data_IF_768941107460
#
_entry.id   IF_768941107460
#
_cell.length_a   1.000
_cell.length_b   1.000
_cell.length_c   1.000
_cell.angle_alpha   90.00
_cell.angle_beta   90.00
_cell.angle_gamma   90.00
#
_symmetry.space_group_name_H-M   'P 1'
#
loop_
_entity.id
_entity.type
_entity.pdbx_description
1 polymer ?
#
# COMPACT_ATOMS: atom_id res chain seq x y z
N UNK A 1 -39.29 51.59 17.89
CA UNK A 1 -38.29 50.64 17.16
C UNK A 1 -38.58 49.20 17.35
N UNK A 2 -39.42 48.86 15.94
CA UNK A 2 -39.86 47.44 16.18
C UNK A 2 -38.67 46.53 15.41
N UNK A 3 -38.22 45.33 16.51
CA UNK A 3 -37.64 44.06 16.24
C UNK A 3 -38.48 43.24 15.12
N UNK A 4 -37.92 42.71 13.76
CA UNK A 4 -38.57 41.95 13.35
C UNK A 4 -37.74 40.55 13.52
N UNK A 5 -38.53 39.23 14.24
CA UNK A 5 -37.94 37.97 14.37
C UNK A 5 -37.39 37.51 13.20
N UNK A 6 -36.55 37.07 12.52
CA UNK A 6 -35.61 36.37 11.18
C UNK A 6 -36.21 34.69 11.42
N UNK A 7 -37.42 34.81 11.05
CA UNK A 7 -37.78 33.03 10.91
C UNK A 7 -37.09 32.20 10.41
N UNK A 8 -35.59 31.65 10.60
CA UNK A 8 -34.90 30.15 10.25
C UNK A 8 -35.70 29.71 9.49
N UNK A 9 -35.47 29.75 8.28
CA UNK A 9 -36.06 29.19 7.37
C UNK A 9 -36.01 27.57 7.86
N UNK A 10 -36.41 26.58 8.17
CA UNK A 10 -36.41 25.27 8.64
C UNK A 10 -36.10 24.17 6.58
N UNK A 11 -34.82 24.66 6.26
CA UNK A 11 -34.86 23.91 5.28
C UNK A 11 -34.61 22.32 5.55
N UNK A 12 -36.18 21.94 4.97
CA UNK A 12 -36.42 20.39 5.28
C UNK A 12 -35.47 19.81 4.30
N UNK A 13 -34.90 19.49 5.00
CA UNK A 13 -33.54 18.40 4.35
C UNK A 13 -34.55 17.07 3.43
N UNK A 14 -34.33 16.90 2.29
CA UNK A 14 -34.74 16.18 1.42
C UNK A 14 -34.18 14.72 2.02
N UNK A 15 -34.78 13.99 1.78
CA UNK A 15 -34.26 12.54 2.11
C UNK A 15 -33.47 11.98 1.29
N UNK A 16 -33.36 12.55 0.56
CA UNK A 16 -31.58 11.71 -0.43
C UNK A 16 -30.93 12.66 0.18
N UNK A 17 -30.75 13.90 0.58
CA UNK A 17 -29.74 14.22 1.05
C UNK A 17 -28.86 13.61 2.28
N UNK A 18 -29.66 13.27 3.01
CA UNK A 18 -29.52 12.58 4.50
C UNK A 18 -29.02 10.82 3.76
N UNK A 19 -29.54 10.28 3.16
CA UNK A 19 -29.11 9.22 2.24
C UNK A 19 -27.76 9.15 1.88
N UNK A 20 -27.43 10.32 0.89
CA UNK A 20 -25.91 10.61 0.67
C UNK A 20 -25.26 10.90 1.76
N UNK A 21 -25.14 11.64 2.52
CA UNK A 21 -24.92 12.12 3.71
C UNK A 21 -24.51 10.68 4.71
N UNK A 22 -25.24 9.75 4.55
CA UNK A 22 -25.48 8.45 5.38
C UNK A 22 -24.30 7.39 4.44
N UNK A 23 -24.61 6.98 3.66
CA UNK A 23 -23.81 6.46 2.35
C UNK A 23 -22.17 6.94 2.27
N UNK A 24 -21.88 8.15 2.19
CA UNK A 24 -20.54 9.15 2.39
C UNK A 24 -20.04 8.59 3.54
N UNK A 25 -20.65 8.65 4.86
CA UNK A 25 -19.96 8.89 6.05
C UNK A 25 -20.08 7.16 6.33
N UNK A 26 -20.90 6.00 5.85
CA UNK A 26 -20.40 4.84 5.55
C UNK A 26 -19.42 4.29 5.20
N UNK A 27 -19.34 5.01 3.95
CA UNK A 27 -17.85 4.82 2.73
C UNK A 27 -16.32 4.97 3.57
N UNK A 28 -16.52 5.85 4.04
CA UNK A 28 -15.34 6.54 4.93
C UNK A 28 -14.83 5.86 6.40
N UNK A 29 -16.08 5.28 6.96
CA UNK A 29 -15.42 3.68 7.59
C UNK A 29 -15.25 2.64 7.29
N UNK A 30 -15.95 2.61 6.18
CA UNK A 30 -15.56 1.51 5.72
C UNK A 30 -14.02 1.33 4.92
N UNK A 31 -13.75 1.76 4.16
CA UNK A 31 -12.74 1.94 3.80
C UNK A 31 -11.10 1.61 5.09
N UNK A 32 -11.01 2.05 5.99
CA UNK A 32 -10.13 1.14 6.87
C UNK A 32 -10.22 -0.29 7.07
N UNK A 33 -11.53 -0.73 7.14
CA UNK A 33 -11.74 -2.19 7.49
C UNK A 33 -11.11 -2.70 6.23
N UNK A 34 -11.75 -2.24 5.22
CA UNK A 34 -11.47 -2.75 3.59
C UNK A 34 -9.59 -2.91 3.22
N UNK A 35 -8.92 -1.55 3.38
CA UNK A 35 -7.34 -1.23 3.38
C UNK A 35 -6.85 -2.63 4.41
N UNK A 36 -7.24 -3.03 5.81
CA UNK A 36 -6.99 -3.89 6.62
C UNK A 36 -6.87 -4.96 6.15
N UNK A 37 -8.34 -5.49 5.92
CA UNK A 37 -8.61 -6.98 5.32
C UNK A 37 -7.85 -6.80 3.92
N UNK A 38 -7.64 -6.31 2.74
CA UNK A 38 -6.38 -6.50 1.73
C UNK A 38 -4.77 -6.31 2.28
N UNK A 39 -4.69 -5.73 3.54
CA UNK A 39 -3.26 -5.54 3.87
C UNK A 39 -3.31 -7.75 4.44
N UNK A 40 -3.96 -7.47 5.23
CA UNK A 40 -4.06 -8.94 5.82
C UNK A 40 -4.09 -10.25 4.72
N UNK A 41 -4.51 -9.83 3.63
CA UNK A 41 -4.43 -10.66 2.38
C UNK A 41 -3.11 -10.56 1.92
N UNK A 42 -2.19 -9.40 2.07
CA UNK A 42 -1.18 -9.79 0.93
C UNK A 42 -2.11 -9.12 -0.53
N UNK A 43 -2.93 -8.16 -0.59
CA UNK A 43 -3.39 -8.32 -1.75
C UNK A 43 -3.11 -6.65 -2.38
N UNK A 44 -2.54 -6.02 -1.83
CA UNK A 44 -1.85 -4.85 -1.76
C UNK A 44 -0.31 -4.66 -2.52
N UNK A 45 -0.47 -5.24 -3.48
CA UNK A 45 0.61 -5.44 -4.38
C UNK A 45 0.06 -4.47 -5.23
N UNK A 46 1.01 -3.37 -6.26
CA UNK A 46 0.88 -2.47 -7.21
C UNK A 46 1.95 -3.42 -7.76
N UNK A 47 2.15 -3.43 -9.14
CA UNK A 47 3.27 -3.64 -10.24
C UNK A 47 3.34 -2.63 -11.16
N UNK A 48 4.30 -1.99 -11.57
CA UNK A 48 5.13 -0.86 -12.30
C UNK A 48 5.88 -1.56 -12.75
N UNK A 49 6.24 -0.79 -13.70
CA UNK A 49 7.35 -1.01 -15.08
C UNK A 49 7.56 -1.59 -15.91
N UNK A 50 8.42 -1.91 -16.62
CA UNK A 50 8.83 -2.41 -18.02
C UNK A 50 8.86 -4.07 -17.41
N UNK A 51 8.11 -5.01 -17.65
CA UNK A 51 7.88 -6.26 -17.20
C UNK A 51 7.00 -6.43 -16.33
N UNK A 52 6.73 -5.45 -15.47
CA UNK A 52 6.30 -5.78 -14.29
C UNK A 52 7.20 -5.96 -13.22
N UNK A 53 8.67 -5.30 -13.77
CA UNK A 53 9.59 -5.40 -12.26
C UNK A 53 9.47 -4.50 -10.84
N UNK A 54 8.81 -3.65 -10.92
CA UNK A 54 8.48 -2.86 -9.57
C UNK A 54 7.25 -3.57 -8.81
N UNK A 55 7.42 -3.55 -7.88
CA UNK A 55 6.50 -4.20 -6.53
C UNK A 55 6.27 -3.43 -5.79
N UNK A 56 5.37 -2.71 -5.55
CA UNK A 56 5.44 -2.19 -3.85
C UNK A 56 4.06 -3.38 -3.43
N UNK A 57 4.54 -3.71 -2.60
CA UNK A 57 3.35 -4.55 -1.61
C UNK A 57 3.86 -4.47 0.03
N UNK A 58 2.44 -4.85 0.42
CA UNK A 58 2.08 -4.16 1.59
C UNK A 58 1.04 -5.50 2.36
N UNK A 59 1.71 -6.28 3.20
CA UNK A 59 1.43 -7.24 3.87
C UNK A 59 1.49 -7.24 5.35
N UNK A 60 0.17 -7.75 6.20
CA UNK A 60 0.60 -8.07 7.68
C UNK A 60 1.40 -9.10 7.81
N UNK A 61 2.03 -9.36 9.03
CA UNK A 61 2.72 -10.05 9.62
C UNK A 61 1.86 -11.05 10.91
N UNK A 62 1.59 -12.32 10.88
CA UNK A 62 0.35 -12.76 12.29
C UNK A 62 1.39 -14.07 12.79
N UNK A 63 2.73 -14.04 13.24
CA UNK A 63 3.18 -15.44 13.49
C UNK A 63 3.05 -15.60 14.80
N UNK A 64 3.48 -16.72 15.55
CA UNK A 64 2.96 -16.86 16.93
C UNK A 64 4.19 -15.84 17.41
N UNK A 65 5.23 -16.26 17.31
CA UNK A 65 6.71 -15.11 17.57
C UNK A 65 6.73 -14.00 17.00
N UNK A 66 6.51 -13.66 16.32
CA UNK A 66 6.05 -12.02 15.30
C UNK A 66 5.12 -11.65 14.83
N UNK A 67 4.69 -10.14 15.10
CA UNK A 67 3.41 -9.72 14.46
C UNK A 67 4.05 -8.29 14.67
N UNK A 68 3.37 -7.50 12.88
CA UNK A 68 3.77 -6.79 12.41
C UNK A 68 3.23 -6.31 11.18
N UNK A 69 3.64 -5.43 10.55
CA UNK A 69 3.68 -4.82 9.14
C UNK A 69 4.92 -5.28 7.98
N UNK A 70 4.56 -5.87 6.97
CA UNK A 70 5.55 -5.34 6.24
C UNK A 70 5.67 -5.05 4.90
N UNK A 71 6.41 -4.02 4.40
CA UNK A 71 6.21 -3.79 3.35
C UNK A 71 7.51 -3.76 2.38
N UNK A 72 6.97 -4.30 1.17
CA UNK A 72 8.66 -4.79 0.23
C UNK A 72 8.11 -3.37 -0.99
N UNK A 73 9.40 -2.91 -1.53
CA UNK A 73 9.68 -2.16 -2.67
C UNK A 73 10.48 -2.76 -3.18
N UNK A 74 9.99 -2.68 -4.58
CA UNK A 74 11.45 -3.15 -5.61
C UNK A 74 11.36 -1.80 -6.90
N UNK A 75 11.96 -1.68 -6.94
CA UNK A 75 12.47 -0.64 -7.81
C UNK A 75 13.47 -0.54 -8.88
N UNK A 76 13.23 -0.64 -10.12
CA UNK A 76 14.59 -0.89 -11.27
C UNK A 76 15.15 0.68 -11.42
N UNK A 77 16.17 0.37 -11.42
CA UNK A 77 17.65 1.56 -11.15
C UNK A 77 17.58 1.06 -13.10
N UNK A 78 17.52 2.26 -13.78
CA UNK A 78 18.16 1.69 -15.47
C UNK A 78 19.73 2.53 -15.39
N UNK A 79 20.33 1.37 -16.17
CA UNK A 79 21.63 1.48 -16.72
C UNK A 79 21.86 0.28 -17.60
N UNK A 80 22.79 0.21 -18.30
CA UNK A 80 23.48 -0.80 -19.42
C UNK A 80 22.96 -2.22 -18.83
N UNK A 81 22.52 -2.19 -17.98
CA UNK A 81 21.91 -3.41 -16.85
C UNK A 81 21.07 -3.11 -16.47
N UNK A 82 19.93 -3.77 -16.22
CA UNK A 82 18.69 -3.80 -15.17
C UNK A 82 18.89 -4.10 -14.01
N UNK A 83 19.24 -3.21 -13.16
CA UNK A 83 19.23 -3.55 -11.19
C UNK A 83 18.32 -3.25 -10.77
N UNK A 84 17.78 -4.48 -10.41
CA UNK A 84 16.20 -4.74 -9.65
C UNK A 84 16.71 -4.41 -7.67
N UNK A 85 16.10 -2.97 -7.52
CA UNK A 85 16.38 -2.82 -6.09
C UNK A 85 15.01 -3.35 -4.70
N UNK A 86 15.44 -4.84 -4.44
CA UNK A 86 14.08 -4.59 -3.36
C UNK A 86 14.60 -4.33 -2.05
N UNK A 87 13.78 -3.26 -1.58
CA UNK A 87 13.75 -3.23 0.08
C UNK A 87 12.20 -4.14 0.87
N UNK A 88 12.58 -4.74 2.04
CA UNK A 88 11.85 -5.14 2.60
C UNK A 88 12.07 -4.18 3.98
N UNK A 89 11.18 -3.48 4.28
CA UNK A 89 10.82 -2.96 5.79
C UNK A 89 9.52 -4.14 6.99
N UNK A 90 10.04 -4.00 7.91
CA UNK A 90 9.37 -4.66 8.76
C UNK A 90 9.28 -4.06 9.79
N UNK A 91 8.16 -4.27 10.13
CA UNK A 91 7.48 -2.67 11.06
C UNK A 91 7.04 -3.45 12.47
N UNK A 92 7.61 -4.32 13.36
CA UNK A 92 7.26 -5.56 14.29
C UNK A 92 6.87 -4.68 16.01
N UNK A 93 5.29 -4.73 15.72
CA UNK A 93 4.99 -4.30 17.37
C UNK A 93 5.08 -5.76 18.49
N UNK A 94 5.55 -7.17 17.56
CA UNK A 94 5.65 -7.96 18.53
C UNK A 94 6.68 -8.64 18.05
N UNK A 95 8.19 -8.89 18.59
CA UNK A 95 9.22 -9.12 17.82
C UNK A 95 10.16 -10.13 19.00
N UNK A 96 9.88 -11.44 19.52
CA UNK A 96 11.19 -12.53 20.41
C UNK A 96 12.81 -12.01 19.97
N UNK A 97 13.14 -11.81 18.77
CA UNK A 97 14.56 -11.53 18.29
C UNK A 97 14.68 -10.08 18.33
N UNK A 98 14.86 -9.83 19.36
CA UNK A 98 15.46 -8.33 19.28
C UNK A 98 16.47 -7.65 18.60
N UNK A 99 16.22 -7.57 16.77
CA UNK A 99 17.21 -7.28 15.87
C UNK A 99 16.71 -6.48 14.87
N UNK A 100 16.88 -5.79 13.89
CA UNK A 100 16.87 -4.92 13.18
C UNK A 100 15.94 -5.93 11.75
N UNK A 101 14.82 -6.38 11.47
CA UNK A 101 14.39 -7.17 10.42
C UNK A 101 14.80 -6.64 8.95
N UNK A 102 14.33 -5.41 8.90
CA UNK A 102 14.86 -4.70 7.36
C UNK A 102 15.86 -5.52 6.78
N UNK A 103 15.60 -5.97 5.45
CA UNK A 103 16.72 -5.84 4.62
C UNK A 103 16.70 -5.73 2.74
N UNK A 104 17.56 -5.74 2.52
CA UNK A 104 17.28 -5.09 0.85
C UNK A 104 18.78 -6.23 0.35
N UNK A 105 18.07 -6.48 -0.73
CA UNK A 105 19.15 -7.05 -1.91
C UNK A 105 18.65 -6.25 -3.41
N UNK A 106 19.85 -7.23 -4.06
CA UNK A 106 19.89 -6.24 -5.66
C UNK A 106 19.89 -7.47 -6.72
N UNK A 107 19.25 -7.10 -7.41
CA UNK A 107 18.99 -8.41 -8.68
C UNK A 107 19.19 -7.86 -9.51
N UNK A 108 20.25 -8.52 -10.55
CA UNK A 108 20.71 -7.76 -11.98
C UNK A 108 19.96 -8.47 -13.02
N UNK A 109 19.05 -8.29 -13.81
CA UNK A 109 18.43 -8.29 -14.93
C UNK A 109 18.94 -8.28 -16.26
N UNK A 110 19.02 -8.63 -17.20
CA UNK A 110 19.50 -8.50 -18.70
C UNK A 110 18.72 -8.73 -19.29
N UNK A 111 18.42 -8.09 -20.31
CA UNK A 111 17.53 -8.24 -21.77
C UNK A 111 17.74 -9.52 -22.69
N UNK A 112 17.36 -10.53 -22.64
CA UNK A 112 18.28 -11.54 -23.84
C UNK A 112 17.58 -10.90 -25.52
N UNK A 113 18.07 -11.62 -26.25
CA UNK A 113 18.12 -11.63 -27.78
C UNK A 113 16.27 -11.58 -27.77
N UNK A 114 15.03 -12.59 -27.34
CA UNK A 114 13.84 -12.37 -26.98
C UNK A 114 13.43 -11.25 -26.15
N UNK A 115 14.13 -10.46 -25.44
CA UNK A 115 13.61 -9.18 -25.34
C UNK A 115 12.72 -9.44 -23.98
N UNK A 116 12.99 -10.26 -23.00
CA UNK A 116 12.48 -11.06 -21.41
C UNK A 116 14.03 -10.80 -20.99
N UNK A 117 13.62 -10.64 -19.68
CA UNK A 117 14.38 -9.67 -18.57
C UNK A 117 14.88 -11.54 -17.90
N UNK A 118 16.08 -11.79 -17.84
CA UNK A 118 16.55 -12.70 -17.05
C UNK A 118 17.43 -12.46 -15.85
N UNK A 119 17.32 -13.08 -15.17
CA UNK A 119 18.37 -13.02 -13.94
C UNK A 119 19.90 -13.77 -14.21
N UNK A 120 20.58 -12.49 -14.43
CA UNK A 120 22.11 -12.49 -14.50
C UNK A 120 22.92 -12.62 -13.31
N UNK A 121 22.32 -12.08 -12.15
CA UNK A 121 23.11 -12.10 -10.67
C UNK A 121 22.42 -11.60 -9.50
N UNK A 122 22.91 -11.52 -8.41
CA UNK A 122 22.23 -10.87 -7.10
C UNK A 122 22.80 -10.10 -6.33
N UNK A 123 24.11 -9.55 -6.86
CA UNK A 123 24.55 -8.39 -6.40
C UNK A 123 24.46 -6.72 -7.45
N UNK A 124 23.43 -5.79 -7.32
CA UNK A 124 23.76 -4.64 -7.65
C UNK A 124 25.25 -3.92 -7.27
N UNK A 125 25.93 -3.56 -8.10
CA UNK A 125 27.16 -1.95 -8.04
C UNK A 125 26.36 -0.67 -7.20
#
# INVERSE_FOLDING_TARGET
MTAQPHSAANQQMTPRSCALGCGLWLLVMVLPLVGFFLAVNGELAWRRGPGNLEVDRLFLINEPNASGLGYEAARLTSGETFCLRTNVLYFLWRNEEGGNPNAAYGQLYQRNASGQLELTGETCP
#
